data_IF_956014587236
#
_entry.id   IF_956014587236
#
_cell.length_a   1.000
_cell.length_b   1.000
_cell.length_c   1.000
_cell.angle_alpha   90.00
_cell.angle_beta   90.00
_cell.angle_gamma   90.00
#
_symmetry.space_group_name_H-M   'P 1'
#
loop_
_entity.id
_entity.type
_entity.pdbx_description
1 polymer ?
#
# COMPACT_ATOMS: atom_id res chain seq x y z
N UNK A 1 3.80 35.31 11.65
CA UNK A 1 3.28 34.44 12.56
C UNK A 1 2.90 33.04 11.78
N UNK A 2 3.51 32.87 10.25
CA UNK A 2 3.09 31.42 9.92
C UNK A 2 4.48 30.71 9.98
N UNK A 3 5.38 30.81 10.85
CA UNK A 3 6.94 30.08 10.79
C UNK A 3 7.07 29.11 11.75
N UNK A 4 5.81 29.17 12.76
CA UNK A 4 5.61 27.86 13.94
C UNK A 4 5.27 26.58 13.41
N UNK A 5 3.89 26.68 12.87
CA UNK A 5 3.62 25.50 12.41
C UNK A 5 4.46 24.41 10.69
N UNK A 6 5.26 25.11 10.48
CA UNK A 6 6.64 24.22 9.49
C UNK A 6 7.09 23.47 9.91
N UNK A 7 7.90 24.23 11.23
CA UNK A 7 8.61 23.40 11.90
C UNK A 7 8.13 21.90 12.90
N UNK A 8 6.96 22.27 13.03
CA UNK A 8 6.48 21.11 13.74
C UNK A 8 5.60 19.98 13.10
N UNK A 9 5.52 20.58 11.52
CA UNK A 9 4.97 19.35 10.31
C UNK A 9 6.12 18.50 10.31
N UNK A 10 7.64 19.60 9.76
CA UNK A 10 8.90 18.55 9.24
C UNK A 10 9.48 17.60 10.37
N UNK A 11 8.72 18.04 11.54
CA UNK A 11 9.49 17.14 12.71
C UNK A 11 8.77 16.34 13.02
N UNK A 12 7.42 15.97 12.43
CA UNK A 12 6.18 14.78 12.63
C UNK A 12 6.71 13.65 11.15
N UNK A 13 7.31 14.60 9.97
CA UNK A 13 7.56 13.74 8.72
C UNK A 13 8.82 13.26 9.07
N UNK A 14 9.58 14.09 9.56
CA UNK A 14 11.04 13.26 10.08
C UNK A 14 11.15 11.90 11.04
N UNK A 15 9.86 12.46 11.67
CA UNK A 15 9.91 11.23 13.06
C UNK A 15 9.27 10.24 12.15
N UNK A 16 8.03 10.05 11.33
CA UNK A 16 7.35 9.61 10.63
C UNK A 16 8.31 8.78 9.86
N UNK A 17 9.60 9.35 9.25
CA UNK A 17 10.31 8.51 7.95
C UNK A 17 11.54 7.78 9.08
N UNK A 18 11.76 8.25 9.95
CA UNK A 18 12.86 6.97 10.87
C UNK A 18 12.27 5.97 11.63
N UNK A 19 10.73 6.67 11.96
CA UNK A 19 9.93 5.01 12.00
C UNK A 19 9.99 3.99 11.07
N UNK A 20 9.76 5.10 9.67
CA UNK A 20 9.26 3.49 8.91
C UNK A 20 10.37 2.93 8.29
N UNK A 21 11.80 3.99 8.69
CA UNK A 21 12.92 3.17 7.93
C UNK A 21 13.41 2.23 8.93
N UNK A 22 13.04 2.32 10.73
CA UNK A 22 13.46 1.20 11.60
C UNK A 22 12.31 0.24 11.09
N UNK A 23 11.00 0.49 10.75
CA UNK A 23 9.96 -0.60 11.01
C UNK A 23 10.83 -1.87 9.39
N UNK A 24 11.45 -0.83 8.33
CA UNK A 24 11.40 -1.53 7.60
C UNK A 24 12.83 -2.49 7.73
N UNK A 25 13.59 -2.26 8.59
CA UNK A 25 14.65 -3.28 9.00
C UNK A 25 14.38 -3.75 9.58
N UNK A 26 13.20 -3.91 10.50
CA UNK A 26 13.06 -5.10 11.57
C UNK A 26 12.37 -6.10 10.67
N UNK A 27 11.43 -5.80 9.57
CA UNK A 27 10.66 -6.46 8.58
C UNK A 27 11.99 -7.59 7.71
N UNK A 28 12.98 -6.85 7.09
CA UNK A 28 13.92 -7.51 6.77
C UNK A 28 14.54 -8.38 7.76
N UNK A 29 14.78 -8.37 9.10
CA UNK A 29 15.38 -8.91 10.01
C UNK A 29 14.49 -10.76 9.96
N UNK A 30 13.08 -10.11 10.35
CA UNK A 30 12.21 -11.22 10.47
C UNK A 30 11.97 -12.64 9.27
N UNK A 31 12.20 -11.63 8.07
CA UNK A 31 12.40 -12.23 6.55
C UNK A 31 13.53 -12.66 6.34
N UNK A 32 14.67 -12.41 6.75
CA UNK A 32 16.09 -13.06 6.95
C UNK A 32 15.68 -14.36 8.22
N UNK A 33 15.02 -14.22 9.35
CA UNK A 33 14.31 -15.35 10.17
C UNK A 33 13.74 -16.47 9.56
N UNK A 34 12.73 -15.66 8.85
CA UNK A 34 11.88 -16.97 8.27
C UNK A 34 12.38 -17.75 7.36
N UNK A 35 13.29 -16.82 6.34
CA UNK A 35 14.13 -17.62 5.30
C UNK A 35 15.73 -18.33 6.17
N UNK A 36 15.86 -18.53 7.33
CA UNK A 36 17.09 -19.33 7.61
C UNK A 36 16.24 -20.48 8.41
N UNK A 37 14.65 -20.11 8.99
CA UNK A 37 14.51 -21.48 9.59
C UNK A 37 13.28 -22.14 8.51
N UNK A 38 13.44 -21.73 7.21
CA UNK A 38 13.05 -22.41 5.84
C UNK A 38 14.60 -23.32 5.54
N UNK A 39 15.43 -22.59 5.51
CA UNK A 39 16.49 -23.12 5.36
C UNK A 39 16.98 -24.54 6.27
N UNK A 40 16.59 -24.40 7.77
CA UNK A 40 17.03 -25.45 8.53
C UNK A 40 16.58 -26.67 8.62
N UNK A 41 14.86 -26.08 8.00
CA UNK A 41 13.52 -27.31 7.77
C UNK A 41 14.32 -28.11 6.52
N UNK A 42 15.53 -27.62 5.50
CA UNK A 42 14.92 -28.50 4.24
C UNK A 42 16.20 -29.10 4.54
N UNK A 43 17.18 -29.31 5.58
CA UNK A 43 18.26 -29.71 6.16
C UNK A 43 17.80 -31.48 6.97
N UNK A 44 17.08 -31.17 7.49
CA UNK A 44 16.19 -32.86 7.88
C UNK A 44 15.60 -33.82 7.27
N UNK A 45 14.75 -33.12 6.05
CA UNK A 45 13.92 -33.64 4.95
C UNK A 45 15.23 -34.44 3.58
N UNK A 46 16.26 -34.08 3.63
CA UNK A 46 17.74 -34.27 2.82
C UNK A 46 18.61 -35.34 3.70
N UNK A 47 17.93 -36.24 3.94
CA UNK A 47 19.35 -37.26 4.15
C UNK A 47 18.52 -38.88 3.98
N UNK A 48 17.16 -38.82 3.37
CA UNK A 48 16.65 -39.97 3.00
C UNK A 48 16.64 -40.63 1.41
N UNK A 49 16.97 -39.08 0.45
CA UNK A 49 16.64 -39.60 -1.04
C UNK A 49 17.69 -39.11 -1.73
N UNK A 50 18.96 -39.82 -1.99
CA UNK A 50 19.55 -39.28 -2.86
C UNK A 50 19.27 -40.24 -4.29
N UNK A 51 18.99 -39.31 -5.16
CA UNK A 51 19.01 -40.09 -6.79
C UNK A 51 20.51 -39.74 -7.07
N UNK A 52 20.38 -40.96 -7.99
CA UNK A 52 21.94 -40.88 -8.76
C UNK A 52 21.77 -40.27 -9.56
N UNK A 53 23.47 -39.36 -9.77
CA UNK A 53 23.75 -38.54 -11.03
C UNK A 53 23.93 -39.29 -12.14
N UNK A 54 23.28 -39.07 -12.98
CA UNK A 54 23.39 -39.17 -14.43
C UNK A 54 23.25 -38.06 -15.81
N UNK A 55 24.42 -37.25 -15.59
CA UNK A 55 24.97 -36.88 -17.56
C UNK A 55 23.94 -36.47 -18.41
N UNK A 56 23.97 -35.03 -18.59
CA UNK A 56 23.65 -33.83 -19.80
C UNK A 56 24.62 -33.33 -19.71
N UNK A 57 25.56 -32.75 -20.13
CA UNK A 57 25.95 -32.63 -22.15
C UNK A 57 25.28 -31.68 -22.49
N UNK A 58 25.72 -30.66 -22.97
CA UNK A 58 25.33 -29.85 -24.18
C UNK A 58 24.47 -28.94 -24.60
N UNK A 59 24.44 -28.01 -24.86
CA UNK A 59 25.15 -26.96 -25.75
C UNK A 59 24.28 -25.43 -25.80
N UNK A 60 24.91 -24.86 -26.48
CA UNK A 60 25.01 -23.22 -26.69
C UNK A 60 24.50 -22.87 -28.22
N UNK A 61 22.92 -22.67 -28.02
CA UNK A 61 22.54 -22.45 -29.73
C UNK A 61 22.32 -20.32 -29.76
N UNK A 62 23.68 -20.30 -30.21
CA UNK A 62 23.84 -19.21 -31.40
C UNK A 62 22.79 -19.03 -32.14
N UNK A 63 21.77 -18.28 -32.35
CA UNK A 63 21.14 -17.37 -33.15
C UNK A 63 21.07 -15.97 -33.80
N UNK A 64 21.39 -15.90 -35.36
CA UNK A 64 21.85 -14.53 -35.42
C UNK A 64 20.36 -13.35 -35.12
N UNK A 65 20.73 -11.98 -35.31
CA UNK A 65 20.09 -11.49 -35.71
C UNK A 65 19.36 -11.33 -37.41
N UNK A 66 18.21 -11.75 -37.29
CA UNK A 66 17.68 -11.54 -39.00
C UNK A 66 16.90 -10.03 -39.27
N UNK A 67 18.35 -9.13 -40.12
CA UNK A 67 17.97 -8.30 -40.71
C UNK A 67 16.85 -7.88 -42.09
N UNK A 68 15.41 -7.77 -42.01
CA UNK A 68 14.60 -7.43 -42.74
C UNK A 68 14.60 -6.20 -42.63
N UNK A 69 14.30 -5.12 -43.28
CA UNK A 69 14.19 -3.62 -43.35
C UNK A 69 12.58 -3.34 -43.31
N UNK A 70 11.98 -2.57 -43.12
CA UNK A 70 10.50 -2.02 -43.02
C UNK A 70 10.05 -1.33 -44.02
N UNK A 71 9.12 -1.97 -44.93
CA UNK A 71 8.18 -1.33 -46.11
C UNK A 71 8.27 0.12 -45.75
N UNK A 72 8.35 0.91 -47.29
CA UNK A 72 8.32 2.68 -46.99
C UNK A 72 6.46 2.83 -47.39
N UNK A 73 5.68 3.41 -46.50
CA UNK A 73 4.71 4.01 -46.91
C UNK A 73 3.35 3.59 -45.55
N UNK A 74 3.46 4.71 -44.87
CA UNK A 74 1.70 5.09 -45.36
C UNK A 74 1.57 6.46 -44.57
N UNK A 75 1.32 7.46 -44.70
CA UNK A 75 0.63 8.93 -44.33
C UNK A 75 -0.12 8.80 -43.57
N UNK A 76 -0.41 8.72 -42.74
CA UNK A 76 -1.25 8.31 -41.68
C UNK A 76 -1.83 10.15 -41.28
N UNK A 77 -2.87 10.64 -42.35
CA UNK A 77 -3.15 12.15 -42.27
C UNK A 77 -3.72 12.01 -40.32
N UNK A 78 -3.31 13.17 -40.06
CA UNK A 78 -3.74 13.32 -38.54
C UNK A 78 -4.79 13.64 -38.32
N UNK A 79 -5.85 12.28 -37.86
CA UNK A 79 -7.35 12.72 -38.01
C UNK A 79 -7.46 14.09 -36.15
N UNK A 80 -6.83 15.00 -36.37
CA UNK A 80 -7.70 15.86 -35.50
C UNK A 80 -8.48 15.45 -34.64
N UNK A 81 -8.23 14.82 -33.44
CA UNK A 81 -9.51 14.22 -32.63
C UNK A 81 -9.72 15.31 -31.66
N UNK A 82 -11.24 16.03 -31.95
CA UNK A 82 -11.30 16.81 -31.05
C UNK A 82 -11.10 16.82 -29.94
N UNK A 83 -10.76 17.73 -28.94
CA UNK A 83 -10.27 18.19 -27.33
C UNK A 83 -11.50 17.34 -26.93
N UNK A 84 -11.18 16.15 -26.10
CA UNK A 84 -12.23 15.77 -24.96
C UNK A 84 -12.53 16.40 -23.97
N UNK A 85 -13.66 16.75 -24.02
CA UNK A 85 -14.68 17.83 -22.54
C UNK A 85 -13.38 16.74 -21.54
N UNK A 86 -13.09 17.83 -20.45
CA UNK A 86 -12.42 17.48 -19.56
C UNK A 86 -13.76 17.03 -18.72
N UNK A 87 -13.47 15.77 -18.07
CA UNK A 87 -14.57 14.97 -17.16
C UNK A 87 -14.18 16.20 -15.95
N UNK A 88 -14.92 16.80 -15.47
CA UNK A 88 -15.29 17.50 -14.05
C UNK A 88 -15.98 15.86 -13.22
N UNK A 89 -15.03 15.72 -12.37
CA UNK A 89 -15.45 14.71 -11.59
C UNK A 89 -16.93 15.11 -11.01
N UNK A 90 -18.33 14.14 -11.47
CA UNK A 90 -19.34 14.59 -11.59
C UNK A 90 -19.57 14.07 -10.21
N UNK A 91 -20.42 14.84 -9.49
CA UNK A 91 -20.53 14.66 -7.89
C UNK A 91 -21.46 13.47 -7.67
N UNK A 92 -21.31 12.36 -6.93
CA UNK A 92 -21.36 10.93 -6.78
C UNK A 92 -22.55 10.90 -6.48
N UNK A 93 -23.44 10.12 -7.82
CA UNK A 93 -24.44 9.69 -8.23
C UNK A 93 -24.79 8.66 -7.05
N UNK A 94 -26.24 9.46 -6.06
CA UNK A 94 -26.34 8.26 -5.48
C UNK A 94 -26.86 7.21 -5.80
N UNK A 95 -26.00 6.25 -5.41
CA UNK A 95 -27.03 4.59 -5.60
C UNK A 95 -25.36 3.69 -6.34
N UNK A 96 -24.97 4.63 -6.51
CA UNK A 96 -23.68 3.52 -6.98
C UNK A 96 -22.73 3.13 -5.33
N UNK A 97 -22.85 1.49 -5.68
CA UNK A 97 -22.42 0.76 -4.80
C UNK A 97 -20.93 1.01 -4.39
N UNK A 98 -20.38 1.41 -3.46
CA UNK A 98 -19.70 2.21 -2.63
C UNK A 98 -17.91 1.34 -3.09
N UNK A 99 -18.75 0.48 -2.79
CA UNK A 99 -17.14 -0.96 -2.49
C UNK A 99 -17.21 -0.86 -4.59
N UNK A 100 -17.84 -0.87 -5.64
CA UNK A 100 -17.73 -1.05 -7.05
C UNK A 100 -16.92 0.13 -7.69
N UNK A 101 -17.54 2.01 -7.04
CA UNK A 101 -16.46 2.74 -7.30
C UNK A 101 -15.24 2.27 -6.72
N UNK A 102 -14.52 1.98 -5.96
CA UNK A 102 -13.16 1.49 -5.32
C UNK A 102 -12.46 0.25 -6.27
N UNK A 103 -13.60 -0.76 -6.68
CA UNK A 103 -12.69 -1.66 -7.37
C UNK A 103 -12.48 -1.52 -8.90
N UNK A 104 -13.52 -0.38 -9.13
CA UNK A 104 -12.46 0.21 -10.10
C UNK A 104 -11.78 1.12 -10.07
N UNK A 105 -11.58 2.11 -9.21
CA UNK A 105 -10.30 2.56 -9.16
C UNK A 105 -8.98 1.57 -8.53
N UNK A 106 -8.88 0.39 -8.12
CA UNK A 106 -7.42 -0.71 -8.06
C UNK A 106 -7.49 -0.94 -9.45
N UNK A 107 -8.61 -1.56 -10.43
CA UNK A 107 -8.28 -1.95 -11.84
C UNK A 107 -7.47 -0.66 -12.35
N UNK A 108 -8.08 0.78 -12.07
CA UNK A 108 -7.21 1.86 -12.94
C UNK A 108 -6.25 1.90 -12.66
N UNK A 109 -5.47 1.95 -11.05
CA UNK A 109 -4.31 1.66 -10.67
C UNK A 109 -3.54 0.80 -10.60
N UNK A 110 -3.89 -0.53 -10.81
CA UNK A 110 -3.23 -1.38 -11.32
C UNK A 110 -2.99 -1.22 -13.30
N UNK A 111 -3.72 -0.78 -14.00
CA UNK A 111 -3.06 -0.14 -15.00
C UNK A 111 -2.42 0.91 -15.27
N UNK A 112 -2.49 1.28 -14.29
CA UNK A 112 -1.49 3.05 -14.37
C UNK A 112 -0.35 2.63 -13.81
N UNK A 113 0.06 1.64 -12.90
CA UNK A 113 1.27 1.25 -12.37
C UNK A 113 2.07 0.25 -13.49
N UNK A 114 1.35 -0.41 -14.05
CA UNK A 114 1.80 -1.20 -15.23
C UNK A 114 2.39 -0.51 -16.32
N UNK A 115 1.59 0.29 -16.59
CA UNK A 115 1.70 1.19 -18.12
C UNK A 115 1.52 2.56 -17.54
N UNK A 116 2.40 2.95 -16.49
CA UNK A 116 2.73 5.15 -16.82
C UNK A 116 2.56 6.09 -18.03
N UNK A 117 1.89 6.72 -17.97
CA UNK A 117 1.95 7.64 -19.28
C UNK A 117 3.63 8.24 -19.60
N UNK A 118 3.95 8.46 -20.44
CA UNK A 118 5.13 8.84 -20.55
C UNK A 118 5.19 10.67 -20.11
N UNK A 119 4.02 11.11 -20.65
CA UNK A 119 3.78 12.52 -20.11
C UNK A 119 2.42 12.25 -18.93
N UNK A 120 2.63 12.31 -18.10
CA UNK A 120 1.62 12.55 -16.77
C UNK A 120 1.32 13.83 -16.61
N UNK A 121 -0.06 13.52 -16.53
CA UNK A 121 -0.56 14.67 -16.11
C UNK A 121 -1.98 14.10 -14.84
N UNK A 122 -2.14 15.78 -13.77
CA UNK A 122 -3.13 15.24 -13.15
C UNK A 122 -4.18 14.40 -13.38
N UNK A 123 -4.73 14.52 -14.55
CA UNK A 123 -6.52 13.63 -14.92
C UNK A 123 -5.63 12.48 -14.86
N UNK A 124 -4.69 11.90 -15.36
CA UNK A 124 -4.06 10.63 -16.13
C UNK A 124 -3.88 9.62 -14.31
N UNK A 125 -3.84 10.44 -13.42
CA UNK A 125 -3.28 9.62 -12.04
C UNK A 125 -4.98 8.89 -11.53
N UNK A 126 -5.04 7.90 -11.19
CA UNK A 126 -6.59 7.01 -10.54
C UNK A 126 -6.27 7.99 -9.74
N UNK A 127 -7.01 9.15 -8.89
CA UNK A 127 -7.18 9.57 -7.57
C UNK A 127 -8.61 8.51 -6.72
N UNK A 128 -8.32 8.21 -5.64
CA UNK A 128 -9.49 7.49 -4.12
C UNK A 128 -10.86 8.46 -4.92
N UNK A 129 -11.60 7.97 -4.95
CA UNK A 129 -13.25 8.45 -4.91
C UNK A 129 -13.43 9.22 -4.06
N UNK A 130 -12.78 9.00 -2.38
CA UNK A 130 -13.39 9.54 -1.28
C UNK A 130 -11.67 10.07 -0.88
N UNK A 131 -11.30 11.21 -0.41
CA UNK A 131 -9.70 11.29 0.00
C UNK A 131 -9.96 10.82 1.56
N UNK A 132 -10.85 11.13 2.24
CA UNK A 132 -10.91 10.81 3.80
C UNK A 132 -11.32 9.09 4.08
N UNK A 133 -11.39 8.26 3.05
CA UNK A 133 -11.82 6.79 3.23
C UNK A 133 -10.53 6.09 2.88
N UNK A 134 -9.51 6.73 2.29
CA UNK A 134 -8.45 5.67 1.81
C UNK A 134 -7.62 4.44 2.71
N UNK A 135 -7.84 5.02 3.71
CA UNK A 135 -7.04 4.27 4.98
C UNK A 135 -8.01 2.79 5.31
N UNK A 136 -9.64 3.12 5.51
CA UNK A 136 -10.36 2.18 5.49
C UNK A 136 -10.59 1.04 4.42
N UNK A 137 -10.70 1.83 2.96
CA UNK A 137 -10.69 0.82 1.81
C UNK A 137 -9.48 -0.02 1.55
N UNK A 138 -7.95 0.83 1.77
CA UNK A 138 -7.00 -0.28 1.82
C UNK A 138 -6.72 -1.11 2.63
N UNK A 139 -7.67 -0.92 4.04
CA UNK A 139 -7.71 -1.80 5.14
C UNK A 139 -8.56 -3.12 4.60
N UNK A 140 -9.70 -2.85 3.93
CA UNK A 140 -10.74 -4.25 3.20
C UNK A 140 -10.06 -4.81 2.26
N UNK A 141 -9.19 -4.27 1.37
CA UNK A 141 -8.30 -4.95 0.20
C UNK A 141 -7.14 -5.56 0.55
N UNK A 142 -6.07 -5.27 1.85
CA UNK A 142 -5.19 -6.04 2.32
C UNK A 142 -6.20 -7.26 2.96
N UNK A 143 -7.23 -7.17 3.78
CA UNK A 143 -7.96 -8.02 4.36
C UNK A 143 -8.28 -9.22 3.19
N UNK A 144 -9.02 -8.93 1.93
CA UNK A 144 -8.86 -9.79 0.77
C UNK A 144 -7.99 -10.20 0.54
N UNK A 145 -6.79 -9.91 0.16
CA UNK A 145 -5.45 -10.51 -0.23
C UNK A 145 -5.03 -11.65 0.30
N UNK A 146 -4.97 -11.56 2.12
CA UNK A 146 -4.57 -12.23 3.15
C UNK A 146 -4.88 -13.07 3.54
N UNK A 147 -6.87 -13.66 2.70
CA UNK A 147 -7.55 -14.22 3.03
C UNK A 147 -7.15 -16.33 3.43
N UNK A 148 -5.47 -16.85 2.66
CA UNK A 148 -5.53 -17.69 2.47
C UNK A 148 -5.28 -18.54 3.83
N UNK A 149 -4.12 -17.65 4.68
CA UNK A 149 -2.65 -18.04 5.29
C UNK A 149 -2.59 -17.11 6.62
N UNK A 150 -2.99 -15.84 6.88
CA UNK A 150 -2.16 -15.44 7.47
C UNK A 150 -3.85 -14.94 8.78
N UNK A 151 -5.01 -16.09 8.96
CA UNK A 151 -5.66 -15.48 9.52
C UNK A 151 -5.44 -15.35 11.22
N UNK A 152 -3.97 -15.52 11.83
CA UNK A 152 -3.61 -15.44 12.57
C UNK A 152 -3.30 -14.42 13.46
N UNK A 153 -2.87 -13.22 12.03
CA UNK A 153 -2.27 -11.76 12.23
C UNK A 153 -3.33 -11.04 13.01
N UNK A 154 -2.48 -10.31 14.38
CA UNK A 154 -3.63 -9.69 15.66
C UNK A 154 -4.00 -8.59 14.07
N UNK A 155 -5.40 -7.86 14.92
CA UNK A 155 -5.96 -6.60 14.61
C UNK A 155 -4.88 -5.46 14.23
N UNK A 156 -3.89 -5.14 15.33
CA UNK A 156 -2.96 -4.29 15.22
C UNK A 156 -2.12 -4.25 13.75
N UNK A 157 -1.58 -5.30 13.94
CA UNK A 157 -0.62 -6.34 12.70
C UNK A 157 -1.61 -5.60 11.19
N UNK A 158 -2.75 -5.92 11.20
CA UNK A 158 -3.44 -5.93 9.90
C UNK A 158 -3.55 -4.17 9.44
N UNK A 159 -4.23 -3.28 10.34
CA UNK A 159 -4.32 -2.20 10.70
C UNK A 159 -2.87 -1.29 10.31
N UNK A 160 -1.80 -1.84 11.25
CA UNK A 160 -0.67 -1.16 10.69
C UNK A 160 -0.18 -1.55 8.78
N UNK A 161 -0.47 -3.32 8.27
CA UNK A 161 0.00 -3.35 6.95
C UNK A 161 -1.12 -2.36 6.11
N UNK A 162 -1.94 -2.02 6.55
CA UNK A 162 -2.90 -0.99 5.35
C UNK A 162 -2.44 0.09 5.67
N UNK A 163 -1.95 0.86 7.06
CA UNK A 163 -1.81 2.05 6.58
C UNK A 163 -0.18 2.32 5.56
N UNK A 164 0.66 1.55 5.90
CA UNK A 164 2.05 1.40 4.97
C UNK A 164 1.49 0.89 3.91
N UNK A 165 0.58 0.21 3.52
CA UNK A 165 0.30 0.25 1.83
C UNK A 165 -0.19 1.63 1.63
N UNK A 166 -1.32 2.49 2.11
CA UNK A 166 -1.65 3.22 1.63
C UNK A 166 -0.50 4.36 1.69
N UNK A 167 0.66 4.60 2.62
CA UNK A 167 1.64 5.60 2.14
C UNK A 167 2.96 4.82 1.35
N UNK A 168 3.20 3.72 1.22
CA UNK A 168 3.53 3.56 0.11
C UNK A 168 3.23 4.14 -1.70
N UNK A 169 2.07 3.78 -1.58
CA UNK A 169 0.74 4.20 -2.68
C UNK A 169 0.70 6.03 -2.98
N UNK A 170 0.41 6.42 -1.75
CA UNK A 170 0.11 8.10 -1.73
C UNK A 170 1.25 8.95 -1.36
N UNK A 171 2.31 8.06 -0.64
CA UNK A 171 3.15 9.52 -0.14
C UNK A 171 3.48 10.50 -1.09
N UNK A 172 4.06 11.60 -1.00
CA UNK A 172 4.16 12.64 -2.24
C UNK A 172 5.98 12.43 -2.75
N UNK A 173 6.60 11.85 -1.78
CA UNK A 173 8.06 11.71 -2.16
C UNK A 173 8.09 10.02 -2.79
N UNK A 174 7.34 8.89 -2.19
CA UNK A 174 7.57 8.26 -3.03
C UNK A 174 6.83 8.02 -4.75
N UNK A 175 5.69 9.32 -4.81
CA UNK A 175 5.19 8.94 -5.96
C UNK A 175 6.32 9.96 -6.49
N UNK A 176 6.91 11.13 -6.46
CA UNK A 176 7.56 11.95 -7.16
C UNK A 176 8.95 10.70 -7.70
N UNK A 177 9.35 10.23 -6.45
CA UNK A 177 10.38 8.92 -6.74
C UNK A 177 10.28 8.22 -8.18
N UNK A 178 9.07 7.43 -8.24
CA UNK A 178 8.43 6.50 -9.38
C UNK A 178 8.27 7.04 -10.47
N UNK A 179 7.21 8.57 -10.42
CA UNK A 179 7.14 9.20 -11.46
C UNK A 179 7.09 10.39 -11.94
N UNK A 180 8.19 11.29 -11.16
CA UNK A 180 8.56 12.50 -10.76
C UNK A 180 9.19 12.68 -12.76
N UNK A 181 9.57 12.08 -13.32
CA UNK A 181 10.47 11.79 -14.48
C UNK A 181 9.26 12.09 -15.86
N UNK A 182 7.93 11.37 -15.59
CA UNK A 182 6.64 11.62 -16.38
C UNK A 182 5.97 13.08 -16.46
N UNK A 183 6.03 13.79 -14.97
CA UNK A 183 5.29 15.08 -14.96
C UNK A 183 6.42 16.42 -15.30
N UNK A 184 6.33 16.50 -16.82
CA UNK A 184 7.02 17.82 -17.67
C UNK A 184 6.62 19.25 -17.47
N UNK A 185 5.35 19.42 -16.81
CA UNK A 185 4.53 20.67 -16.62
C UNK A 185 4.77 20.97 -14.99
N UNK A 186 5.00 21.94 -14.75
CA UNK A 186 5.11 22.14 -13.59
C UNK A 186 4.19 22.61 -12.74
N UNK A 187 3.01 23.22 -13.89
CA UNK A 187 1.59 23.47 -13.12
C UNK A 187 1.19 21.62 -12.62
N UNK A 188 1.51 21.02 -13.24
CA UNK A 188 0.29 19.51 -13.32
C UNK A 188 1.61 19.07 -12.13
N UNK A 189 2.65 19.46 -12.05
CA UNK A 189 3.30 18.99 -10.58
C UNK A 189 2.99 18.89 -9.34
N UNK A 190 3.00 20.26 -8.94
CA UNK A 190 1.92 21.43 -7.93
C UNK A 190 0.75 20.77 -7.38
N UNK A 191 -0.15 20.35 -8.87
CA UNK A 191 -1.18 20.33 -8.47
C UNK A 191 -1.64 18.49 -8.05
N UNK A 192 -0.73 17.83 -8.78
CA UNK A 192 -0.71 16.34 -8.25
C UNK A 192 0.00 16.38 -6.68
N UNK A 193 1.26 17.08 -6.46
CA UNK A 193 1.90 17.42 -5.15
C UNK A 193 0.58 17.93 -3.95
N UNK A 194 0.11 18.47 -4.46
CA UNK A 194 -1.06 19.36 -3.87
C UNK A 194 -2.30 18.17 -3.13
N UNK A 195 -2.73 17.52 -3.77
CA UNK A 195 -3.86 16.64 -4.16
C UNK A 195 -3.04 15.46 -3.21
N UNK A 196 -1.54 14.74 -3.31
CA UNK A 196 -1.30 13.76 -2.96
C UNK A 196 -1.13 14.20 -0.99
N UNK A 197 -0.55 15.45 -0.55
CA UNK A 197 -0.25 16.05 0.84
C UNK A 197 -2.05 15.77 1.46
N UNK A 198 -3.32 16.66 0.31
CA UNK A 198 -4.25 15.97 1.21
C UNK A 198 -4.61 14.58 1.53
N UNK A 199 -4.67 13.83 0.57
CA UNK A 199 -5.16 12.52 0.92
C UNK A 199 -3.80 11.66 1.86
N UNK A 200 -2.94 11.83 1.97
CA UNK A 200 -1.47 11.90 2.72
C UNK A 200 -2.22 12.15 4.48
N UNK A 201 -2.92 13.65 4.55
CA UNK A 201 -3.25 14.16 5.78
C UNK A 201 -4.47 13.32 5.80
N UNK A 202 -4.68 13.08 5.21
CA UNK A 202 -6.17 12.92 5.44
C UNK A 202 -6.04 10.79 6.25
N UNK A 203 -5.51 10.41 5.46
CA UNK A 203 -4.57 8.79 5.84
C UNK A 203 -4.33 9.13 6.97
N UNK A 204 -3.11 10.09 7.49
CA UNK A 204 -2.73 10.32 8.74
C UNK A 204 -3.34 10.26 10.13
N UNK A 205 -4.68 11.26 9.41
CA UNK A 205 -5.30 11.69 10.54
C UNK A 205 -6.38 10.58 10.41
N UNK A 206 -6.88 9.69 10.11
CA UNK A 206 -7.12 8.47 9.58
C UNK A 206 -7.14 7.34 11.22
N UNK A 207 -5.72 7.19 10.69
CA UNK A 207 -4.22 6.20 11.46
C UNK A 207 -4.57 6.50 13.06
N UNK A 208 -4.57 7.93 13.23
CA UNK A 208 -4.33 8.74 14.78
C UNK A 208 -5.67 8.74 15.05
N UNK A 209 -6.99 8.50 14.76
CA UNK A 209 -8.16 8.46 15.09
C UNK A 209 -7.93 6.83 15.66
N UNK A 210 -7.85 5.80 14.80
CA UNK A 210 -7.73 4.43 14.63
C UNK A 210 -6.84 3.92 15.94
N UNK A 211 -5.59 4.51 16.03
CA UNK A 211 -4.91 4.18 17.19
C UNK A 211 -4.72 4.72 18.46
N UNK A 212 -5.94 6.08 18.49
CA UNK A 212 -6.25 6.22 19.86
C UNK A 212 -7.73 5.68 20.32
N UNK A 213 -8.68 5.17 19.40
CA UNK A 213 -9.48 4.44 19.62
C UNK A 213 -9.39 3.03 20.31
N UNK A 214 -8.08 2.19 19.95
CA UNK A 214 -7.33 1.13 19.98
C UNK A 214 -6.75 1.54 21.16
N UNK A 215 -6.40 2.39 21.62
CA UNK A 215 -5.44 2.86 23.12
C UNK A 215 -6.53 2.77 24.11
N UNK A 216 -7.76 3.30 23.78
CA UNK A 216 -8.82 3.67 24.92
C UNK A 216 -9.63 2.19 25.49
N UNK A 217 -10.04 1.39 23.89
CA UNK A 217 -10.26 0.17 23.96
C UNK A 217 -9.28 -0.77 25.35
N UNK A 218 -8.27 -0.78 24.90
CA UNK A 218 -7.09 -1.64 25.35
C UNK A 218 -7.02 -1.12 27.12
N UNK A 219 -7.00 0.55 27.58
CA UNK A 219 -7.44 1.03 28.77
C UNK A 219 -8.66 0.56 29.66
N UNK A 220 -9.81 0.65 28.64
CA UNK A 220 -10.68 0.41 29.00
C UNK A 220 -10.75 -0.96 29.84
N UNK A 221 -10.39 -2.09 28.56
CA UNK A 221 -10.21 -3.75 29.32
C UNK A 221 -9.50 -3.73 30.57
N UNK A 222 -8.25 -2.91 30.35
CA UNK A 222 -7.00 -3.03 31.93
C UNK A 222 -8.01 -2.67 32.77
N UNK A 223 -8.63 -1.26 32.83
CA UNK A 223 -9.35 -1.51 34.05
C UNK A 223 -10.58 -2.09 34.36
N UNK A 224 -11.08 -3.19 33.67
CA UNK A 224 -12.15 -4.23 33.52
C UNK A 224 -11.64 -5.20 34.20
N UNK A 225 -10.45 -5.52 33.85
CA UNK A 225 -9.93 -7.07 34.03
C UNK A 225 -9.13 -6.14 35.38
N UNK A 226 -8.94 -5.24 35.97
CA UNK A 226 -8.31 -4.44 37.18
C UNK A 226 -9.30 -5.07 38.31
N UNK A 227 -10.86 -4.33 38.04
CA UNK A 227 -12.11 -4.41 39.11
C UNK A 227 -12.43 -6.15 38.93
N UNK A 228 -12.07 -6.63 38.08
CA UNK A 228 -12.36 -8.48 38.27
C UNK A 228 -11.39 -8.99 39.33
N UNK A 229 -10.13 -8.26 39.37
CA UNK A 229 -9.43 -9.27 40.01
C UNK A 229 -9.45 -8.66 41.69
N UNK A 230 -9.67 -7.00 42.16
CA UNK A 230 -10.14 -6.58 42.99
C UNK A 230 -11.21 -6.60 43.66
N UNK A 231 -11.94 -7.31 42.93
CA UNK A 231 -13.25 -7.95 43.37
C UNK A 231 -13.28 -8.96 43.83
N UNK A 232 -12.93 -9.13 45.41
CA UNK A 232 -12.88 -10.45 45.59
C UNK A 232 -14.13 -11.10 45.72
N UNK A 233 -14.92 -12.22 45.03
CA UNK A 233 -15.78 -12.91 45.60
C UNK A 233 -15.52 -13.22 47.00
N UNK A 234 -15.59 -12.78 47.46
CA UNK A 234 -16.41 -12.99 48.61
C UNK A 234 -17.57 -13.47 48.84
N UNK A 235 -17.71 -14.93 47.82
CA UNK A 235 -19.07 -15.77 47.64
C UNK A 235 -19.10 -16.09 49.21
N UNK A 236 -20.18 -15.46 49.70
CA UNK A 236 -20.92 -15.82 50.59
C UNK A 236 -21.24 -17.20 51.06
N UNK A 237 -20.28 -17.98 51.67
CA UNK A 237 -20.61 -19.36 52.67
C UNK A 237 -21.18 -18.84 53.44
N UNK A 238 -22.11 -18.73 52.95
CA UNK A 238 -23.48 -18.80 54.66
C UNK A 238 -23.82 -20.44 54.83
N UNK A 239 -23.08 -20.79 55.44
CA UNK A 239 -23.07 -21.96 55.91
C UNK A 239 -24.49 -22.16 56.94
N UNK A 240 -25.13 -23.36 55.92
CA UNK A 240 -26.29 -23.78 56.83
C UNK A 240 -25.69 -24.34 58.14
#
# INVERSE_FOLDING_TARGET
MTSLCEESVNKLFSSCNAYMRTQAAELDHEAAQIRSGLRAKKRSITINNRPSISSRRNQPQNRKPDRSPPPPGEHRSASIAPPRPAMIPSPVVPGHDYATLWKLHERAWEKFTLRPPEHLRFIDVPWPPCDSDVLEFTEKQCLLRNRSDDAFLDRESKDRASYRAACRRWHPDKFVQVYGRSIRDPKESEQIMNKLTMIMQAVNESWKNKTMRSQIRKACAEEAARACRGGSCRRARSGS
#
